data_IF_513508935771
#
_entry.id   IF_513508935771
#
_cell.length_a   1.000
_cell.length_b   1.000
_cell.length_c   1.000
_cell.angle_alpha   90.00
_cell.angle_beta   90.00
_cell.angle_gamma   90.00
#
_symmetry.space_group_name_H-M   'P 1'
#
loop_
_entity.id
_entity.type
_entity.pdbx_description
1 polymer ?
#
# COMPACT_ATOMS: atom_id res chain seq x y z
N UNK A 1 -10.92 3.59 -18.46
CA UNK A 1 -11.40 4.04 -17.04
C UNK A 1 -10.75 4.78 -16.29
N UNK A 2 -11.25 5.22 -15.52
CA UNK A 2 -10.06 6.07 -14.41
C UNK A 2 -9.83 4.85 -13.26
N UNK A 3 -8.69 4.42 -12.88
CA UNK A 3 -8.28 3.51 -12.28
C UNK A 3 -7.80 4.28 -10.77
N UNK A 4 -8.61 3.99 -9.92
CA UNK A 4 -8.48 4.99 -8.45
C UNK A 4 -9.81 5.36 -7.95
N UNK A 5 -10.23 5.65 -6.68
CA UNK A 5 -11.38 6.41 -6.17
C UNK A 5 -11.13 6.18 -4.85
N UNK A 6 -12.55 6.51 -4.80
CA UNK A 6 -13.45 6.37 -3.62
C UNK A 6 -14.61 5.27 -3.71
N UNK A 7 -14.55 4.06 -2.88
CA UNK A 7 -15.23 3.17 -2.50
C UNK A 7 -16.13 3.43 -0.96
N UNK A 8 -17.36 2.88 -1.06
CA UNK A 8 -18.31 3.33 0.25
C UNK A 8 -18.11 1.82 1.19
N UNK A 9 -16.99 1.13 0.69
CA UNK A 9 -16.56 -0.61 1.52
C UNK A 9 -15.24 0.37 2.16
N UNK A 10 -15.49 0.59 3.90
CA UNK A 10 -14.16 1.50 4.47
C UNK A 10 -14.40 1.01 5.95
N UNK A 11 -13.08 0.44 6.25
CA UNK A 11 -13.37 0.32 7.62
C UNK A 11 -13.90 1.20 8.93
N UNK A 12 -13.80 2.39 8.49
CA UNK A 12 -14.15 3.62 9.35
C UNK A 12 -14.53 4.98 8.04
N UNK A 13 -15.61 5.63 8.58
CA UNK A 13 -16.16 6.68 8.04
C UNK A 13 -16.86 6.24 6.96
N UNK A 14 -17.07 7.12 6.26
CA UNK A 14 -18.45 7.39 4.98
C UNK A 14 -17.29 6.25 3.62
N UNK A 15 -16.18 6.40 3.18
CA UNK A 15 -15.38 6.18 2.03
C UNK A 15 -14.11 5.51 2.68
N UNK A 16 -13.43 4.94 1.39
CA UNK A 16 -12.06 4.40 1.90
C UNK A 16 -11.25 4.88 0.08
N UNK A 17 -9.68 4.73 0.53
CA UNK A 17 -9.80 4.91 -0.90
C UNK A 17 -8.99 3.43 -1.30
N UNK A 18 -9.42 3.19 -2.55
CA UNK A 18 -9.59 2.29 -3.73
C UNK A 18 -8.55 2.64 -4.98
N UNK A 19 -7.75 1.46 -5.62
CA UNK A 19 -7.30 1.25 -6.83
C UNK A 19 -8.79 0.94 -7.95
N UNK A 20 -9.64 0.21 -7.20
CA UNK A 20 -10.72 -0.70 -7.99
C UNK A 20 -12.59 -0.40 -7.26
N UNK A 21 -12.69 1.09 -6.72
CA UNK A 21 -13.85 1.52 -6.50
C UNK A 21 -15.16 0.56 -7.28
N UNK A 22 -15.08 0.45 -8.35
CA UNK A 22 -16.00 0.38 -9.16
C UNK A 22 -15.88 -0.93 -9.82
N UNK A 23 -15.40 -2.09 -9.51
CA UNK A 23 -14.91 -3.44 -9.35
C UNK A 23 -13.54 -3.58 -9.80
N UNK A 24 -13.35 -4.85 -10.50
CA UNK A 24 -12.04 -5.16 -10.83
C UNK A 24 -10.87 -4.47 -11.82
N UNK A 25 -10.06 -4.33 -10.99
CA UNK A 25 -8.96 -3.29 -12.04
C UNK A 25 -9.00 -4.13 -13.49
N UNK A 26 -8.60 -3.83 -14.03
CA UNK A 26 -7.81 -3.95 -15.57
C UNK A 26 -6.30 -4.74 -15.52
N UNK A 27 -6.04 -5.42 -16.67
CA UNK A 27 -4.93 -6.03 -16.61
C UNK A 27 -4.03 -4.78 -16.84
N UNK A 28 -2.46 -5.21 -15.82
CA UNK A 28 -1.40 -4.09 -16.22
C UNK A 28 -1.93 -2.75 -15.72
N UNK A 29 -2.40 -2.52 -14.72
CA UNK A 29 -3.02 -1.39 -14.56
C UNK A 29 -1.83 -1.05 -13.21
N UNK A 30 -1.56 0.37 -12.93
CA UNK A 30 -0.91 1.10 -12.04
C UNK A 30 -1.85 2.42 -11.63
N UNK A 31 -1.79 2.11 -9.95
CA UNK A 31 -2.40 3.50 -9.32
C UNK A 31 -1.84 3.86 -8.25
N UNK A 32 -1.79 5.27 -7.86
CA UNK A 32 -0.39 6.21 -7.18
C UNK A 32 -1.76 6.79 -6.37
N UNK A 33 -1.50 7.01 -4.83
CA UNK A 33 -1.96 7.59 -3.68
C UNK A 33 -0.78 8.22 -3.36
N UNK A 34 -0.83 9.92 -3.42
CA UNK A 34 0.46 10.01 -2.45
C UNK A 34 0.05 11.44 -1.72
N UNK A 35 0.72 11.66 -0.57
CA UNK A 35 0.77 12.35 0.58
C UNK A 35 1.78 13.60 0.17
N UNK A 36 1.62 14.72 -0.54
CA UNK A 36 2.53 15.23 -0.81
C UNK A 36 3.42 16.00 0.28
N UNK A 37 3.14 16.28 1.21
CA UNK A 37 3.64 17.53 2.40
C UNK A 37 4.80 16.84 3.09
N UNK A 38 5.49 17.63 3.31
CA UNK A 38 6.33 17.17 4.41
C UNK A 38 6.29 16.52 5.43
N UNK A 39 6.83 15.39 6.73
CA UNK A 39 6.45 15.57 7.78
C UNK A 39 8.27 15.27 8.32
N UNK A 40 7.87 15.98 9.28
CA UNK A 40 9.34 15.95 10.18
C UNK A 40 9.52 15.04 11.06
N UNK A 41 10.27 13.99 11.26
CA UNK A 41 10.26 12.52 12.10
C UNK A 41 11.93 13.13 12.76
N UNK A 42 12.73 13.76 12.73
CA UNK A 42 13.81 13.70 13.33
C UNK A 42 14.09 13.81 14.96
N UNK A 43 13.18 13.65 15.50
CA UNK A 43 13.32 13.57 16.97
C UNK A 43 12.13 12.48 17.48
N UNK A 44 11.72 11.63 16.55
CA UNK A 44 11.59 10.31 17.28
C UNK A 44 12.53 9.15 16.76
N UNK A 45 12.74 8.20 17.63
CA UNK A 45 13.55 7.31 17.92
C UNK A 45 12.80 5.79 16.70
N UNK A 46 11.69 5.94 16.81
CA UNK A 46 10.92 4.86 16.06
C UNK A 46 9.38 5.18 15.66
N UNK A 47 9.32 6.18 14.56
CA UNK A 47 8.42 6.64 13.90
C UNK A 47 7.48 5.58 13.15
N UNK A 48 6.18 5.30 13.63
CA UNK A 48 5.42 4.32 13.15
C UNK A 48 3.99 4.72 12.26
N UNK A 49 3.67 4.11 11.22
CA UNK A 49 2.36 4.43 10.42
C UNK A 49 1.73 3.77 10.70
N UNK A 50 0.24 3.47 11.06
CA UNK A 50 -0.87 3.02 11.39
C UNK A 50 -1.59 3.07 10.31
N UNK A 51 -1.87 2.41 9.50
CA UNK A 51 -3.50 2.11 8.75
C UNK A 51 -4.66 1.03 8.58
N UNK A 52 -5.12 0.93 8.29
CA UNK A 52 -6.34 -0.31 7.91
C UNK A 52 -6.56 -0.38 6.33
N UNK A 53 -6.44 -1.93 5.76
CA UNK A 53 -6.32 -2.00 4.36
C UNK A 53 -7.15 -3.62 4.42
N UNK A 54 -7.50 -3.79 3.50
CA UNK A 54 -8.01 -4.95 2.90
C UNK A 54 -7.83 -5.00 1.46
N UNK A 55 -7.43 -6.05 0.74
CA UNK A 55 -6.85 -6.22 -0.54
C UNK A 55 -7.41 -8.27 -1.24
N UNK A 56 -7.48 -7.97 -2.49
CA UNK A 56 -8.06 -9.36 -3.03
C UNK A 56 -7.01 -8.96 -5.04
N UNK A 57 -5.92 -9.59 -4.72
CA UNK A 57 -4.80 -9.33 -5.99
C UNK A 57 -3.80 -10.64 -6.00
N UNK A 58 -3.52 -10.85 -7.28
CA UNK A 58 -2.72 -12.02 -7.37
C UNK A 58 -1.39 -12.57 -7.07
N UNK A 59 -1.39 -13.05 -5.93
CA UNK A 59 -0.14 -13.27 -5.32
C UNK A 59 1.67 -13.83 -6.37
N UNK A 60 2.03 -13.43 -6.35
CA UNK A 60 3.37 -13.39 -6.73
C UNK A 60 3.38 -12.39 -7.84
N UNK A 61 2.70 -11.90 -7.93
CA UNK A 61 2.16 -11.52 -9.39
C UNK A 61 1.96 -9.80 -9.47
N UNK A 62 0.98 -9.29 -8.25
CA UNK A 62 -0.10 -8.18 -8.25
C UNK A 62 1.00 -7.55 -7.05
N UNK A 63 0.85 -6.15 -6.72
CA UNK A 63 1.54 -6.13 -5.41
C UNK A 63 1.15 -4.07 -5.02
N UNK A 64 1.23 -4.24 -3.98
CA UNK A 64 0.77 -2.63 -3.35
C UNK A 64 1.72 -2.73 -2.47
N UNK A 65 2.46 -1.18 -2.95
CA UNK A 65 3.53 -0.90 -2.19
C UNK A 65 3.27 0.19 -0.97
N UNK A 66 3.73 0.24 -0.24
CA UNK A 66 3.73 1.40 1.07
C UNK A 66 5.25 2.00 1.13
N UNK A 67 5.15 3.22 0.44
CA UNK A 67 6.31 3.93 0.32
C UNK A 67 6.61 5.73 1.04
N UNK A 68 8.00 5.28 1.92
CA UNK A 68 8.47 6.75 2.12
C UNK A 68 9.51 6.91 1.26
N UNK A 69 9.34 8.56 0.70
CA UNK A 69 10.63 9.49 0.07
C UNK A 69 11.07 9.94 1.20
N UNK A 70 12.31 9.48 1.12
CA UNK A 70 13.72 9.68 2.37
C UNK A 70 14.54 10.51 1.34
N UNK A 71 15.10 11.86 2.08
CA UNK A 71 15.85 12.60 1.63
C UNK A 71 17.29 11.64 1.51
N UNK A 72 18.25 12.26 0.36
CA UNK A 72 19.16 11.54 -0.60
C UNK A 72 18.89 9.76 -0.59
N UNK A 73 17.87 9.09 -0.15
CA UNK A 73 18.05 7.59 0.05
C UNK A 73 16.62 7.50 -1.32
N UNK A 74 15.70 8.56 -1.99
CA UNK A 74 15.01 7.96 -2.70
C UNK A 74 13.59 7.42 -1.82
N UNK A 75 12.30 6.91 -2.92
CA UNK A 75 11.39 6.03 -2.48
C UNK A 75 11.96 4.69 -1.83
N UNK A 76 11.60 4.48 -0.70
CA UNK A 76 11.52 3.05 0.25
C UNK A 76 10.29 2.69 0.06
N UNK A 77 10.49 1.11 -0.05
CA UNK A 77 9.38 0.58 0.63
C UNK A 77 9.08 0.21 2.03
N UNK A 78 8.41 0.63 2.80
CA UNK A 78 8.23 0.13 4.22
C UNK A 78 8.09 -1.20 4.31
N UNK A 79 8.95 -1.54 5.67
CA UNK A 79 8.22 -3.17 6.07
C UNK A 79 6.89 -3.26 7.28
N UNK A 80 6.69 -3.95 7.17
CA UNK A 80 5.35 -3.77 8.01
C UNK A 80 4.89 -5.32 7.95
N UNK A 81 3.74 -5.53 9.19
CA UNK A 81 3.40 -7.27 9.95
C UNK A 81 2.59 -8.17 8.89
N UNK A 82 2.29 -7.12 7.55
CA UNK A 82 1.50 -8.34 6.77
C UNK A 82 2.60 -8.17 5.25
N UNK A 83 3.50 -7.48 5.29
CA UNK A 83 4.22 -7.52 3.76
C UNK A 83 5.00 -8.71 3.47
N UNK A 84 5.49 -8.76 2.73
CA UNK A 84 6.31 -10.11 1.87
C UNK A 84 7.28 -9.58 1.20
N UNK A 85 8.72 -9.84 0.79
CA UNK A 85 9.48 -9.52 -0.13
C UNK A 85 9.29 -9.61 -1.39
N UNK A 86 8.87 -9.17 -2.20
CA UNK A 86 8.57 -9.32 -3.78
C UNK A 86 9.42 -10.18 -4.47
N UNK A 87 9.46 -11.32 -5.28
CA UNK A 87 9.70 -12.06 -5.64
C UNK A 87 10.95 -11.97 -6.73
N UNK A 88 10.85 -10.69 -7.05
CA UNK A 88 11.33 -10.10 -9.26
C UNK A 88 10.70 -10.37 -9.85
N UNK A 89 9.36 -10.43 -9.83
CA UNK A 89 8.39 -9.88 -11.37
C UNK A 89 8.59 -8.49 -11.30
N UNK A 90 8.24 -7.85 -12.32
CA UNK A 90 8.27 -6.24 -12.70
C UNK A 90 7.09 -5.36 -11.78
N UNK A 91 6.29 -5.91 -11.20
CA UNK A 91 4.99 -5.49 -10.47
C UNK A 91 5.42 -5.75 -8.83
N UNK A 92 6.51 -6.84 -8.97
CA UNK A 92 7.49 -7.09 -7.40
C UNK A 92 8.80 -7.33 -7.41
N UNK A 93 9.43 -6.09 -7.22
CA UNK A 93 11.01 -5.72 -7.50
C UNK A 93 11.12 -6.68 -6.17
N UNK A 94 12.76 -7.48 -6.52
CA UNK A 94 13.12 -8.63 -5.66
C UNK A 94 13.67 -7.75 -4.22
N UNK A 95 12.77 -8.40 -3.01
CA UNK A 95 13.07 -8.18 -1.65
C UNK A 95 12.62 -6.49 -1.98
N UNK A 96 12.07 -6.02 -2.37
CA UNK A 96 11.13 -4.56 -1.78
C UNK A 96 9.92 -5.12 -0.92
N UNK A 97 9.45 -4.76 -0.04
CA UNK A 97 8.27 -4.93 0.64
C UNK A 97 7.10 -4.36 0.17
N UNK A 98 6.13 -5.32 0.37
CA UNK A 98 4.61 -4.80 -0.60
C UNK A 98 3.89 -6.01 0.17
N UNK A 99 2.53 -5.68 -0.41
CA UNK A 99 1.09 -6.68 -0.31
C UNK A 99 0.75 -7.56 -1.54
N UNK A 100 0.31 -8.95 -1.25
CA UNK A 100 0.09 -9.62 -2.55
C UNK A 100 -1.16 -10.76 -1.43
N UNK A 101 -1.63 -11.45 -2.39
CA UNK A 101 -2.59 -12.63 -2.13
C UNK A 101 -4.08 -11.26 -1.48
N UNK A 102 -4.23 -12.31 -0.40
CA UNK A 102 -6.05 -12.05 -0.04
C UNK A 102 -6.12 -11.81 1.10
N UNK A 103 -6.65 -10.60 1.70
CA UNK A 103 -6.83 -10.11 3.43
C UNK A 103 -8.43 -9.63 2.69
N UNK A 104 -9.52 -10.56 3.20
CA UNK A 104 -10.85 -9.98 2.81
C UNK A 104 -11.52 -9.29 3.69
N UNK A 105 -11.01 -9.13 5.31
CA UNK A 105 -11.41 -8.27 6.13
C UNK A 105 -10.66 -6.94 6.60
N UNK A 106 -11.68 -6.03 7.04
CA UNK A 106 -10.86 -4.99 7.19
C UNK A 106 -9.99 -5.17 8.58
N UNK A 107 -8.60 -5.30 8.70
CA UNK A 107 -7.78 -5.50 9.82
C UNK A 107 -7.38 -3.68 10.97
N UNK A 108 -7.84 -4.13 12.30
CA UNK A 108 -8.03 -3.32 13.21
C UNK A 108 -6.66 -2.35 13.00
N UNK A 109 -5.23 -2.85 12.59
CA UNK A 109 -4.10 -2.00 13.20
C UNK A 109 -2.63 -2.72 11.70
N UNK A 110 -2.42 -2.17 10.52
CA UNK A 110 -1.26 -2.74 10.15
C UNK A 110 -0.09 -1.72 10.72
N UNK A 111 0.75 -1.95 11.25
CA UNK A 111 2.33 -1.52 11.97
C UNK A 111 3.25 -1.62 10.58
N UNK A 112 3.76 0.12 10.27
CA UNK A 112 4.89 0.01 9.28
C UNK A 112 5.86 0.93 9.47
N UNK A 113 6.95 0.45 9.63
CA UNK A 113 8.19 1.44 9.56
C UNK A 113 9.20 1.14 8.53
#
# INVERSE_FOLDING_TARGET
METGGLTDDAATGAFALSDSPDGDYQEAQETIAEFVHNVNLNFLSNPIINFTAKWDIESNWDFVRFQAFVIDSGWVSLEGDFTEPGVGQPAQPLGKHGYDGTQEDWFPRNHIS
#
